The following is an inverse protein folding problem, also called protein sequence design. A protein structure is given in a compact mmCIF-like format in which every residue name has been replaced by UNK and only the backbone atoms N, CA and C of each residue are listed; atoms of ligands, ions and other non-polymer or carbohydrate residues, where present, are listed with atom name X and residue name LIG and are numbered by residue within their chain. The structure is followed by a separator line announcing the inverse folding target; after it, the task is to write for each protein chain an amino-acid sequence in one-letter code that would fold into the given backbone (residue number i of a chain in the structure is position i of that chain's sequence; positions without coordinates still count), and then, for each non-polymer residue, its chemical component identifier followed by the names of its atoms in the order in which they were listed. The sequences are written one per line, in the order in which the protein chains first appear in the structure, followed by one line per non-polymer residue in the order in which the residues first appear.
data_IF_327069807462
#
_entry.id   IF_327069807462
#
_cell.length_a   1.000
_cell.length_b   1.000
_cell.length_c   1.000
_cell.angle_alpha   90.00
_cell.angle_beta   90.00
_cell.angle_gamma   90.00
#
_symmetry.space_group_name_H-M   'P 1'
#
loop_
_entity.id
_entity.type
_entity.pdbx_description
1 polymer ?
#
# COMPACT_ATOMS: atom_id res chain seq x y z
N UNK A 1 -2.97 -15.50 2.68
CA UNK A 1 -3.00 -14.07 3.30
C UNK A 1 -3.03 -14.20 4.74
N UNK A 2 -2.21 -13.59 5.41
CA UNK A 2 -2.47 -14.33 7.07
C UNK A 2 -2.83 -12.98 7.76
N UNK A 3 -2.42 -11.95 7.38
CA UNK A 3 -2.15 -10.38 8.03
C UNK A 3 -3.92 -9.61 7.56
N UNK A 4 -4.84 -10.22 7.16
CA UNK A 4 -6.09 -10.00 7.19
C UNK A 4 -7.15 -10.57 7.43
N UNK A 5 -8.70 -9.68 7.32
CA UNK A 5 -8.85 -8.69 7.48
C UNK A 5 -8.29 -7.53 8.21
N UNK A 6 -7.41 -6.03 7.79
CA UNK A 6 -6.98 -5.12 8.93
C UNK A 6 -8.10 -4.40 8.85
N UNK A 7 -8.46 -4.27 10.81
CA UNK A 7 -9.96 -3.37 11.19
C UNK A 7 -9.89 -2.35 10.54
N UNK A 8 -8.78 -0.93 9.91
CA UNK A 8 -8.74 -0.04 9.12
C UNK A 8 -9.15 -0.09 7.77
N UNK A 9 -9.22 -0.86 7.23
CA UNK A 9 -9.29 -1.35 5.73
C UNK A 9 -7.59 -1.29 4.46
N UNK A 10 -6.43 -1.30 5.93
CA UNK A 10 -4.98 -1.37 5.05
C UNK A 10 -5.10 -2.71 4.31
N UNK A 11 -4.63 -2.25 2.67
CA UNK A 11 -4.25 -3.70 1.92
C UNK A 11 -2.66 -3.89 2.24
N UNK A 12 -2.47 -4.30 3.24
CA UNK A 12 -1.11 -4.73 3.99
C UNK A 12 -0.49 -5.41 2.93
N UNK A 13 -0.72 -6.61 2.09
CA UNK A 13 -0.56 -7.09 1.26
C UNK A 13 -0.10 -6.79 0.10
N UNK A 14 -0.88 -5.68 -0.40
CA UNK A 14 -0.37 -4.75 -1.07
C UNK A 14 0.20 -3.70 -1.46
N UNK A 15 0.48 -3.05 0.13
CA UNK A 15 1.61 -2.06 0.84
C UNK A 15 2.89 -3.23 0.34
N UNK A 16 3.15 -3.88 0.65
CA UNK A 16 4.09 -4.98 1.36
C UNK A 16 4.44 -5.33 -0.06
N UNK A 17 3.74 -5.79 -1.16
CA UNK A 17 4.20 -6.26 -2.51
C UNK A 17 5.17 -5.10 -3.56
N UNK A 18 4.27 -4.05 -2.71
CA UNK A 18 4.87 -2.60 -3.72
C UNK A 18 6.60 -2.24 -3.14
N UNK A 19 6.38 -2.25 -2.17
CA UNK A 19 7.73 -1.75 -0.94
C UNK A 19 8.40 -2.96 -1.14
N UNK A 20 8.40 -4.51 -1.42
CA UNK A 20 8.99 -5.35 -1.60
C UNK A 20 9.53 -5.31 -3.62
N UNK A 21 8.89 -5.04 -4.05
CA UNK A 21 9.23 -4.77 -6.03
C UNK A 21 10.05 -3.30 -5.96
N UNK A 22 10.23 -2.23 -5.11
CA UNK A 22 10.76 -1.54 -5.27
C UNK A 22 11.96 -1.34 -5.06
N UNK A 23 12.02 -2.33 -3.62
CA UNK A 23 13.27 -2.43 -3.59
C UNK A 23 14.29 -3.43 -4.15
N UNK A 24 13.35 -4.29 -4.70
CA UNK A 24 13.97 -5.63 -6.09
C UNK A 24 14.28 -4.77 -7.47
N UNK A 25 13.60 -3.79 -8.00
CA UNK A 25 13.61 -3.47 -9.73
C UNK A 25 14.56 -1.78 -9.48
N UNK A 26 14.77 -1.58 -7.96
CA UNK A 26 14.70 0.23 -8.19
C UNK A 26 14.07 1.23 -8.41
N UNK A 27 12.81 0.55 -9.31
CA UNK A 27 11.88 1.73 -9.91
C UNK A 27 10.91 2.41 -9.21
N UNK A 28 10.99 3.62 -8.89
CA UNK A 28 10.43 4.22 -7.86
C UNK A 28 9.43 4.83 -8.45
N UNK A 29 9.62 4.96 -10.04
CA UNK A 29 8.10 5.60 -10.73
C UNK A 29 6.86 4.91 -11.04
N UNK A 30 7.54 3.40 -11.03
CA UNK A 30 6.58 2.38 -11.30
C UNK A 30 6.19 2.30 -9.66
N UNK A 31 6.37 1.99 -9.11
CA UNK A 31 6.42 1.43 -7.79
C UNK A 31 5.35 2.29 -7.08
N UNK A 32 5.25 3.62 -7.64
CA UNK A 32 4.50 4.75 -6.90
C UNK A 32 3.52 4.94 -7.29
N UNK A 33 3.21 4.63 -9.36
CA UNK A 33 1.89 4.29 -10.00
C UNK A 33 1.33 3.45 -9.59
N UNK A 34 2.09 2.33 -9.23
CA UNK A 34 1.14 1.04 -8.53
C UNK A 34 1.04 1.11 -7.39
N UNK A 35 1.45 1.97 -6.60
CA UNK A 35 0.85 2.39 -4.86
C UNK A 35 -0.57 3.21 -5.09
N UNK A 36 -0.50 4.25 -5.64
CA UNK A 36 -1.17 4.96 -5.74
C UNK A 36 -2.19 4.51 -6.93
N UNK A 37 -2.17 3.09 -7.86
CA UNK A 37 -3.19 2.67 -8.23
C UNK A 37 -4.16 1.61 -7.61
N UNK A 38 -3.44 0.41 -6.75
CA UNK A 38 -3.48 -0.50 -6.21
C UNK A 38 -3.91 -0.40 -4.41
N UNK A 39 -3.14 0.18 -3.68
CA UNK A 39 -3.57 0.43 -1.85
C UNK A 39 -4.80 1.53 -2.70
N UNK A 40 -4.30 2.76 -3.80
CA UNK A 40 -5.10 3.64 -4.07
C UNK A 40 -6.70 3.31 -4.25
N UNK A 41 -7.23 2.39 -4.67
CA UNK A 41 -8.35 1.49 -4.64
C UNK A 41 -8.90 1.63 -6.07
N UNK A 42 -7.73 2.38 -6.95
CA UNK A 42 -8.12 2.62 -8.34
C UNK A 42 -8.70 1.15 -9.67
N UNK A 43 -7.78 0.22 -8.83
CA UNK A 43 -8.00 -1.04 -9.65
C UNK A 43 -8.32 -2.06 -8.53
N UNK A 44 -9.37 -1.53 -7.34
CA UNK A 44 -9.38 -2.66 -6.76
C UNK A 44 -10.74 -1.58 -5.68
N UNK A 45 -11.75 -1.70 -7.01
CA UNK A 45 -13.09 -0.91 -6.44
C UNK A 45 -13.44 0.09 -6.08
N UNK A 46 -12.40 1.38 -6.04
CA UNK A 46 -12.61 2.52 -5.43
C UNK A 46 -12.71 2.41 -3.88
N UNK A 47 -11.97 1.43 -3.16
CA UNK A 47 -11.73 1.61 -1.86
C UNK A 47 -10.16 1.33 -1.42
N UNK A 48 -9.90 2.56 -1.14
CA UNK A 48 -8.75 2.78 -0.32
C UNK A 48 -7.72 1.75 0.77
N UNK A 49 -6.92 1.49 0.59
CA UNK A 49 -6.21 0.65 1.59
C UNK A 49 -4.78 0.79 1.63
N UNK A 50 -4.55 2.57 1.91
CA UNK A 50 -3.07 3.16 2.55
C UNK A 50 -2.48 2.80 3.62
N UNK A 51 -1.40 2.74 3.33
CA UNK A 51 -0.44 2.33 4.72
C UNK A 51 -0.78 3.52 6.03
N UNK A 52 -1.19 4.52 5.26
CA UNK A 52 -1.44 5.40 5.95
C UNK A 52 -2.99 5.37 7.42
N UNK A 53 -3.74 4.63 6.56
CA UNK A 53 -4.77 4.28 7.17
C UNK A 53 -4.72 3.60 8.38
N UNK A 54 -3.28 2.91 8.69
CA UNK A 54 -2.82 1.66 9.86
C UNK A 54 -3.11 2.72 11.22
N UNK A 55 -3.51 2.21 11.97
CA UNK A 55 -4.03 3.08 12.82
C UNK A 55 -2.72 2.28 14.75
N UNK A 56 -2.38 1.09 13.78
CA UNK A 56 -0.87 0.63 14.92
C UNK A 56 -1.92 -0.09 15.98
N UNK A 57 -2.95 -0.80 15.73
CA UNK A 57 -3.47 -2.09 16.28
C UNK A 57 -2.73 -2.72 16.91
N UNK A 58 -2.10 -3.74 16.13
CA UNK A 58 -0.91 -5.03 16.28
C UNK A 58 -1.81 -6.07 15.84
N UNK A 59 -3.03 -6.27 15.63
CA UNK A 59 -4.22 -7.53 15.57
C UNK A 59 -2.88 -7.74 13.94
N UNK A 60 -2.53 -7.76 12.99
CA UNK A 60 -1.88 -8.09 12.20
C UNK A 60 -1.14 -8.62 12.62
N UNK A 61 -0.26 -8.52 13.44
CA UNK A 61 1.56 -9.07 14.40
C UNK A 61 1.40 -10.82 14.94
N UNK A 62 0.00 -10.61 15.07
CA UNK A 62 -0.79 -12.10 16.00
C UNK A 62 -1.03 -12.95 15.05
N UNK A 63 -1.76 -12.12 13.90
CA UNK A 63 -1.97 -13.57 12.51
C UNK A 63 -0.82 -13.82 11.67
N UNK A 64 0.58 -13.01 11.65
CA UNK A 64 1.69 -12.91 11.27
C UNK A 64 2.32 -14.34 11.47
N UNK A 65 2.71 -15.12 10.26
CA UNK A 65 3.86 -16.45 10.72
C UNK A 65 5.32 -16.27 10.99
N UNK A 66 5.49 -15.08 10.93
CA UNK A 66 6.99 -14.82 10.74
C UNK A 66 7.43 -13.79 11.83
N UNK A 67 5.90 -12.93 12.66
CA UNK A 67 5.83 -12.59 14.04
C UNK A 67 6.30 -10.77 12.89
N UNK A 68 6.39 -10.45 12.23
CA UNK A 68 6.66 -9.53 11.12
C UNK A 68 5.88 -8.10 12.17
N UNK A 69 6.95 -6.83 12.23
CA UNK A 69 6.40 -6.02 13.16
C UNK A 69 6.16 -5.09 11.78
N UNK A 70 4.28 -5.46 11.44
CA UNK A 70 3.23 -5.01 10.19
C UNK A 70 3.15 -3.66 10.44
N UNK A 71 2.61 -2.79 11.91
CA UNK A 71 2.78 -1.52 11.64
C UNK A 71 4.03 -0.65 11.46
N UNK A 72 5.13 -1.06 12.07
CA UNK A 72 6.10 -0.03 11.99
C UNK A 72 6.67 -0.45 10.26
N UNK A 73 6.40 -1.39 9.63
CA UNK A 73 6.46 -1.46 8.04
C UNK A 73 5.66 -0.89 7.59
N UNK A 74 4.75 -1.07 7.83
CA UNK A 74 3.94 0.14 7.15
C UNK A 74 4.07 1.57 7.40
N UNK A 75 4.77 1.91 8.47
CA UNK A 75 4.99 3.31 8.47
C UNK A 75 6.00 3.75 7.55
N UNK A 76 6.87 2.73 7.51
CA UNK A 76 8.04 3.07 6.71
C UNK A 76 7.43 2.72 4.74
N UNK A 77 6.38 2.14 4.71
CA UNK A 77 5.77 2.27 3.20
C UNK A 77 5.04 3.75 3.38
N UNK A 78 4.21 3.93 3.69
CA UNK A 78 3.31 5.33 4.29
C UNK A 78 4.71 6.36 3.40
N UNK A 79 6.02 6.57 4.84
CA UNK A 79 6.84 7.49 4.29
C UNK A 79 7.73 7.36 3.26
N UNK A 80 8.03 6.16 2.58
CA UNK A 80 7.85 6.11 1.01
C UNK A 80 7.15 6.33 -0.25
N UNK A 81 5.84 6.06 0.20
CA UNK A 81 4.73 6.63 -1.12
C UNK A 81 3.70 7.64 -0.80
N UNK A 82 3.63 8.09 0.13
CA UNK A 82 2.21 9.11 0.57
C UNK A 82 2.93 10.52 0.77
N UNK A 83 4.40 11.16 0.12
CA UNK A 83 4.92 11.90 0.24
C UNK A 83 3.83 13.80 -0.81
N UNK A 84 4.25 13.77 -0.86
CA UNK A 84 3.68 15.38 -1.39
C UNK A 84 3.17 15.46 -2.98
N UNK A 85 4.00 13.95 -3.31
CA UNK A 85 3.85 13.89 -5.24
C UNK A 85 2.72 12.57 -5.04
N UNK A 86 2.24 11.86 -4.09
CA UNK A 86 0.86 11.15 -4.26
C UNK A 86 0.01 11.40 -4.66
N UNK A 87 -0.51 13.18 -5.20
CA UNK A 87 -1.82 13.31 -5.15
C UNK A 87 -1.74 13.16 -6.81
N UNK A 88 -0.10 13.50 -7.44
CA UNK A 88 -0.14 13.53 -9.20
C UNK A 88 0.09 11.93 -9.43
N UNK A 89 0.23 10.92 -8.56
CA UNK A 89 0.48 9.51 -8.98
C UNK A 89 -0.94 9.06 -8.80
N UNK A 90 -1.97 9.79 -7.98
CA UNK A 90 -3.09 9.34 -8.24
C UNK A 90 -3.84 9.61 -9.75
N UNK A 91 -3.74 10.96 -9.89
CA UNK A 91 -4.19 11.42 -11.39
C UNK A 91 -3.35 10.68 -12.55
N UNK A 92 -2.44 10.49 -12.18
CA UNK A 92 -1.53 9.46 -13.22
C UNK A 92 -1.78 7.69 -13.44
N UNK A 93 -2.33 7.36 -11.86
CA UNK A 93 -2.43 6.10 -11.91
C UNK A 93 -4.25 6.55 -12.92
N UNK A 94 -5.24 6.95 -12.15
CA UNK A 94 -6.61 7.13 -12.82
C UNK A 94 -6.48 7.31 -14.32
N UNK A 95 -5.55 7.74 -14.61
CA UNK A 95 -5.75 8.22 -16.71
C UNK A 95 -4.92 6.09 -17.16
N UNK A 96 -4.38 5.97 -16.16
CA UNK A 96 -3.98 4.60 -17.25
C UNK A 96 -4.46 3.85 -16.65
N UNK A 97 -5.19 3.28 -15.65
CA UNK A 97 -5.70 2.38 -15.10
C UNK A 97 -7.28 1.98 -15.14
N UNK A 98 -7.88 3.01 -15.15
CA UNK A 98 -9.09 3.68 -15.47
C UNK A 98 -9.90 3.30 -16.66
N UNK A 99 -10.41 2.18 -16.84
CA UNK A 99 -10.88 1.79 -18.43
C UNK A 99 -12.47 2.76 -17.82
N UNK A 100 -12.82 3.32 -18.98
CA UNK A 100 -13.76 4.01 -19.45
C UNK A 100 -14.74 2.68 -19.72
#
# INVERSE_FOLDING_TARGET
RYCLPCPSGVDIPGCFEIYNNFYLSGNESEAKLMYAAKPGGIIRGDVPGYASQCIQCGQCVEKCPQHLDIPSLLEAVKEKFEGKDLKGWKILAKKTFRKE
#
